data_IF_839592219924
#
_entry.id   IF_839592219924
#
_cell.length_a   1.000
_cell.length_b   1.000
_cell.length_c   1.000
_cell.angle_alpha   90.00
_cell.angle_beta   90.00
_cell.angle_gamma   90.00
#
_symmetry.space_group_name_H-M   'P 1'
#
loop_
_entity.id
_entity.type
_entity.pdbx_description
1 polymer ?
#
# COMPACT_ATOMS: atom_id res chain seq x y z
N UNK A 1 -25.01 53.50 32.20
CA UNK A 1 -23.73 52.87 31.72
C UNK A 1 -23.10 51.26 32.16
N UNK A 2 -24.09 50.43 31.79
CA UNK A 2 -23.86 48.89 32.04
C UNK A 2 -24.42 47.90 30.98
N UNK A 3 -25.19 48.64 29.64
CA UNK A 3 -25.46 47.61 28.54
C UNK A 3 -24.30 47.27 27.20
N UNK A 4 -23.55 48.51 27.33
CA UNK A 4 -21.83 48.74 26.29
C UNK A 4 -21.07 47.76 26.60
N UNK A 5 -21.17 47.57 27.38
CA UNK A 5 -20.20 46.07 28.42
C UNK A 5 -20.06 44.80 27.86
N UNK A 6 -21.38 44.49 28.19
CA UNK A 6 -21.78 43.14 27.36
C UNK A 6 -21.57 42.47 25.88
N UNK A 7 -21.93 43.78 25.38
CA UNK A 7 -22.06 43.37 23.36
C UNK A 7 -20.27 43.14 23.17
N UNK A 8 -19.11 43.96 24.17
CA UNK A 8 -17.94 43.77 23.90
C UNK A 8 -17.65 42.08 23.88
N UNK A 9 -18.12 41.28 25.07
CA UNK A 9 -17.50 40.26 25.54
C UNK A 9 -18.12 38.81 24.23
N UNK A 10 -19.40 39.72 23.99
CA UNK A 10 -20.17 38.40 23.15
C UNK A 10 -19.05 38.12 21.88
N UNK A 11 -18.50 39.16 20.91
CA UNK A 11 -17.54 39.52 19.78
C UNK A 11 -15.91 38.38 20.04
N UNK A 12 -15.56 38.46 21.33
CA UNK A 12 -14.31 37.87 21.81
C UNK A 12 -14.58 36.24 22.24
N UNK A 13 -15.60 35.87 21.88
CA UNK A 13 -16.30 34.26 22.18
C UNK A 13 -16.10 33.64 20.67
N UNK A 14 -16.35 34.01 19.96
CA UNK A 14 -16.06 33.68 18.73
C UNK A 14 -14.74 33.14 18.35
N UNK A 15 -14.41 32.06 19.31
CA UNK A 15 -12.91 31.38 19.28
C UNK A 15 -13.00 30.22 18.18
N UNK A 16 -11.62 30.40 17.08
CA UNK A 16 -11.85 30.06 15.86
C UNK A 16 -11.79 28.14 16.21
N UNK A 17 -12.84 27.88 15.96
CA UNK A 17 -12.66 26.59 15.59
C UNK A 17 -12.79 26.14 14.47
N UNK A 18 -10.78 26.01 14.83
CA UNK A 18 -10.23 25.43 13.37
C UNK A 18 -10.41 24.16 13.70
N UNK A 19 -11.38 24.16 12.20
CA UNK A 19 -11.79 22.86 12.25
C UNK A 19 -10.47 21.83 11.26
N UNK A 20 -9.48 21.21 12.33
CA UNK A 20 -8.38 20.36 12.17
C UNK A 20 -9.33 19.31 11.60
N UNK A 21 -9.20 19.21 10.02
CA UNK A 21 -9.39 18.52 8.87
C UNK A 21 -8.72 17.43 9.42
N UNK A 22 -9.01 15.98 9.71
CA UNK A 22 -8.19 15.05 9.78
C UNK A 22 -6.90 14.97 8.52
N UNK A 23 -5.96 14.43 8.64
CA UNK A 23 -5.56 14.31 7.73
C UNK A 23 -5.44 12.66 7.42
N UNK A 24 -6.34 12.66 6.50
CA UNK A 24 -6.61 11.13 6.21
C UNK A 24 -5.43 10.25 5.26
N UNK A 25 -4.73 9.82 5.54
CA UNK A 25 -3.87 8.77 4.58
C UNK A 25 -4.63 7.56 4.33
N UNK A 26 -5.02 7.73 3.11
CA UNK A 26 -5.71 5.93 2.69
C UNK A 26 -4.62 5.27 1.72
N UNK A 27 -4.69 4.13 2.98
CA UNK A 27 -4.19 2.76 1.99
C UNK A 27 -4.96 1.83 1.57
N UNK A 28 -4.71 1.70 0.16
CA UNK A 28 -5.77 0.85 -0.96
C UNK A 28 -4.85 -0.88 -0.93
N UNK A 29 -5.92 -1.55 -0.47
CA UNK A 29 -5.20 -3.22 -1.04
C UNK A 29 -5.87 -2.79 -1.99
N UNK A 30 -4.61 -3.55 -3.03
CA UNK A 30 -4.66 -3.94 -4.59
C UNK A 30 -4.60 -5.51 -4.91
N UNK A 31 -5.23 -5.99 -5.24
CA UNK A 31 -4.97 -7.15 -5.63
C UNK A 31 -5.06 -7.55 -7.46
N UNK A 32 -4.08 -7.66 -7.72
CA UNK A 32 -3.57 -7.99 -9.37
C UNK A 32 -3.86 -9.34 -9.79
N UNK A 33 -4.09 -10.15 -10.79
CA UNK A 33 -4.39 -10.92 -10.87
C UNK A 33 -3.70 -11.41 -12.32
N UNK A 34 -2.87 -12.59 -12.95
CA UNK A 34 -2.39 -12.63 -14.38
C UNK A 34 -2.83 -13.88 -14.44
N UNK A 35 -3.68 -14.57 -15.21
CA UNK A 35 -4.00 -15.79 -15.25
C UNK A 35 -3.31 -16.45 -16.97
N UNK A 36 -3.13 -17.58 -16.84
CA UNK A 36 -2.74 -17.86 -18.76
C UNK A 36 -2.66 -19.29 -18.39
N UNK A 37 -2.48 -20.09 -19.98
CA UNK A 37 -2.03 -21.46 -20.29
C UNK A 37 -0.55 -21.61 -20.58
N UNK A 38 -0.11 -22.34 -20.30
CA UNK A 38 1.43 -23.03 -20.65
C UNK A 38 1.54 -23.45 -21.95
N UNK A 39 0.77 -22.58 -23.34
CA UNK A 39 1.13 -23.12 -24.49
C UNK A 39 2.67 -22.92 -24.87
N UNK A 40 3.50 -21.71 -24.61
CA UNK A 40 4.44 -21.31 -25.06
C UNK A 40 5.18 -21.06 -23.60
N UNK A 41 6.11 -22.15 -23.67
CA UNK A 41 6.83 -22.11 -21.99
C UNK A 41 7.80 -20.99 -22.08
N UNK A 42 8.58 -20.42 -22.83
CA UNK A 42 9.63 -19.28 -22.84
C UNK A 42 8.26 -17.77 -22.66
N UNK A 43 7.84 -17.54 -23.36
CA UNK A 43 6.76 -16.43 -23.62
C UNK A 43 6.17 -16.00 -21.87
N UNK A 44 5.66 -17.06 -21.56
CA UNK A 44 5.30 -17.60 -20.17
C UNK A 44 5.98 -16.83 -19.18
N UNK A 45 6.91 -17.76 -19.22
CA UNK A 45 8.13 -17.40 -18.36
C UNK A 45 8.36 -15.93 -18.19
N UNK A 46 9.21 -15.49 -19.24
CA UNK A 46 8.97 -13.98 -19.29
C UNK A 46 8.02 -12.76 -18.97
N UNK A 47 6.71 -13.08 -19.13
CA UNK A 47 5.72 -12.40 -18.66
C UNK A 47 5.53 -12.97 -17.93
N UNK A 48 5.17 -13.64 -16.87
CA UNK A 48 5.04 -14.38 -15.21
C UNK A 48 5.99 -13.43 -14.60
N UNK A 49 7.63 -13.29 -15.04
CA UNK A 49 8.19 -12.99 -14.41
C UNK A 49 8.74 -11.64 -14.45
N UNK A 50 7.62 -10.79 -15.27
CA UNK A 50 8.09 -9.61 -15.60
C UNK A 50 6.70 -9.11 -15.11
N UNK A 51 5.56 -9.68 -14.61
CA UNK A 51 4.56 -9.56 -13.87
C UNK A 51 5.05 -9.12 -12.61
N UNK A 52 5.51 -10.39 -12.10
CA UNK A 52 6.02 -9.91 -10.32
C UNK A 52 6.80 -9.13 -10.27
N UNK A 53 8.33 -9.16 -11.18
CA UNK A 53 9.27 -8.02 -10.94
C UNK A 53 8.76 -6.65 -11.27
N UNK A 54 7.48 -6.13 -11.77
CA UNK A 54 6.96 -4.59 -11.89
C UNK A 54 6.50 -4.16 -10.36
N UNK A 55 5.91 -5.56 -9.82
CA UNK A 55 5.04 -5.27 -8.72
C UNK A 55 6.18 -5.11 -7.41
N UNK A 56 7.47 -5.93 -7.50
CA UNK A 56 7.54 -6.34 -6.54
C UNK A 56 9.16 -4.94 -6.18
N UNK A 57 9.16 -4.64 -7.23
CA UNK A 57 10.24 -3.66 -7.60
C UNK A 57 9.43 -1.95 -6.97
N UNK A 58 7.80 -1.97 -7.20
CA UNK A 58 7.39 -0.83 -6.82
C UNK A 58 6.62 -0.85 -5.68
N UNK A 59 6.61 -2.00 -4.94
CA UNK A 59 6.00 -2.86 -4.13
C UNK A 59 6.91 -3.64 -3.15
N UNK A 60 7.77 -3.81 -2.25
CA UNK A 60 8.72 -4.85 -1.74
C UNK A 60 8.44 -5.66 -0.69
N UNK A 61 7.12 -5.20 -0.47
CA UNK A 61 5.54 -6.07 0.61
C UNK A 61 4.87 -6.62 0.39
N UNK A 62 5.24 -6.50 -1.06
CA UNK A 62 4.03 -7.38 -1.69
C UNK A 62 4.13 -8.90 -1.66
N UNK A 63 2.74 -9.64 -1.70
CA UNK A 63 2.90 -10.76 -1.78
C UNK A 63 1.96 -11.56 -2.83
N UNK A 64 2.52 -12.76 -3.12
CA UNK A 64 2.22 -13.68 -4.64
C UNK A 64 1.42 -14.71 -3.91
N UNK A 65 0.07 -15.36 -4.74
CA UNK A 65 -0.63 -16.82 -4.94
C UNK A 65 -0.34 -17.01 -6.04
N UNK A 66 0.47 -18.03 -6.21
CA UNK A 66 0.39 -18.97 -7.61
C UNK A 66 -0.31 -20.07 -7.57
N UNK A 67 -1.48 -20.31 -7.92
CA UNK A 67 -2.27 -21.37 -8.21
C UNK A 67 -2.22 -22.24 -9.57
N UNK A 68 -1.87 -23.38 -9.58
CA UNK A 68 -1.73 -24.06 -11.08
C UNK A 68 -2.17 -25.37 -10.56
N UNK A 69 -2.74 -25.64 -12.02
CA UNK A 69 -2.90 -26.88 -12.37
C UNK A 69 -1.11 -27.85 -12.07
N UNK A 70 -1.85 -29.29 -11.39
CA UNK A 70 -0.35 -29.73 -11.02
C UNK A 70 0.31 -30.83 -12.25
N UNK A 71 -0.52 -30.49 -13.75
CA UNK A 71 0.42 -30.62 -14.99
C UNK A 71 1.55 -29.59 -15.05
N UNK A 72 1.42 -28.68 -14.99
CA UNK A 72 1.94 -27.20 -14.53
C UNK A 72 3.32 -27.12 -13.58
N UNK A 73 3.57 -28.50 -12.72
CA UNK A 73 4.43 -27.76 -12.01
C UNK A 73 5.99 -27.86 -12.22
N UNK A 74 5.85 -28.44 -13.69
CA UNK A 74 7.68 -28.25 -13.92
C UNK A 74 7.80 -27.12 -14.56
N UNK A 75 6.98 -26.12 -14.61
CA UNK A 75 6.84 -24.69 -15.15
C UNK A 75 6.64 -23.87 -14.10
N UNK A 76 5.78 -23.80 -12.77
CA UNK A 76 6.07 -23.20 -11.37
C UNK A 76 7.42 -23.93 -10.87
N UNK A 77 7.89 -24.83 -10.62
CA UNK A 77 9.33 -24.48 -10.06
C UNK A 77 10.25 -23.63 -10.77
N UNK A 78 10.57 -23.77 -12.35
CA UNK A 78 10.87 -23.04 -13.06
C UNK A 78 10.93 -20.94 -12.65
N UNK A 79 9.57 -21.25 -12.60
CA UNK A 79 9.26 -19.76 -12.13
C UNK A 79 9.56 -19.10 -10.63
N UNK A 80 9.62 -20.10 -9.94
CA UNK A 80 9.50 -19.92 -8.60
C UNK A 80 11.44 -19.54 -8.33
N UNK A 81 12.49 -20.50 -9.19
CA UNK A 81 13.80 -19.76 -9.61
C UNK A 81 13.76 -18.60 -10.14
N UNK A 82 12.89 -17.97 -10.83
CA UNK A 82 13.39 -16.36 -11.26
C UNK A 82 13.35 -15.95 -10.26
N UNK A 83 12.03 -15.71 -9.81
CA UNK A 83 11.58 -15.08 -9.15
C UNK A 83 12.44 -14.80 -7.64
N UNK A 84 12.74 -15.69 -7.35
CA UNK A 84 13.64 -15.46 -5.95
C UNK A 84 14.90 -15.08 -6.47
N UNK A 85 15.30 -15.24 -8.04
CA UNK A 85 16.61 -14.64 -8.08
C UNK A 85 15.96 -13.27 -8.37
N UNK A 86 15.06 -12.77 -8.71
CA UNK A 86 14.60 -11.06 -8.46
C UNK A 86 14.43 -11.03 -6.78
N UNK A 87 14.83 -11.34 -5.93
CA UNK A 87 14.72 -10.98 -4.59
C UNK A 87 13.34 -11.19 -3.87
N UNK A 88 12.46 -11.83 -4.77
CA UNK A 88 10.67 -12.68 -3.87
C UNK A 88 11.62 -13.80 -2.89
N UNK A 89 11.30 -13.16 -1.51
CA UNK A 89 11.30 -14.40 -0.65
C UNK A 89 10.23 -15.31 -0.44
N UNK A 90 10.68 -16.23 0.01
CA UNK A 90 10.17 -17.58 0.31
C UNK A 90 8.55 -17.49 0.87
N UNK A 91 8.50 -16.36 2.14
CA UNK A 91 7.63 -16.21 2.85
C UNK A 91 6.18 -15.50 2.03
N UNK A 92 6.80 -14.67 1.25
CA UNK A 92 6.37 -13.77 0.02
C UNK A 92 5.53 -14.37 -1.21
N UNK A 93 5.61 -15.69 -0.78
CA UNK A 93 4.84 -16.07 -1.98
C UNK A 93 4.22 -17.75 -1.24
N UNK A 94 3.22 -18.34 -2.44
CA UNK A 94 2.33 -19.41 -1.67
C UNK A 94 2.08 -20.13 -3.18
N UNK A 95 2.55 -21.30 -3.14
CA UNK A 95 2.07 -22.34 -3.77
C UNK A 95 0.89 -23.32 -3.75
N UNK A 96 -0.29 -23.45 -4.78
CA UNK A 96 -1.22 -23.83 -4.68
C UNK A 96 -1.63 -24.59 -5.83
N UNK A 97 -1.08 -26.21 -6.13
CA UNK A 97 -1.97 -27.02 -6.95
C UNK A 97 -3.36 -27.50 -6.99
N UNK A 98 -3.63 -27.18 -7.72
CA UNK A 98 -5.09 -27.67 -8.01
C UNK A 98 -5.52 -28.35 -9.56
N UNK A 99 -6.12 -29.34 -9.51
CA UNK A 99 -6.08 -30.35 -10.22
C UNK A 99 -7.33 -29.87 -11.41
N UNK A 100 -7.95 -28.59 -10.96
CA UNK A 100 -9.25 -28.03 -11.46
C UNK A 100 -9.05 -27.22 -12.41
N UNK A 101 -7.68 -26.80 -11.94
CA UNK A 101 -7.34 -24.93 -12.78
C UNK A 101 -7.06 -25.06 -13.98
N UNK A 102 -7.44 -24.30 -14.94
CA UNK A 102 -7.21 -24.30 -16.32
C UNK A 102 -5.50 -24.39 -16.60
N UNK A 103 -5.15 -23.44 -15.77
CA UNK A 103 -3.52 -23.20 -16.92
C UNK A 103 -3.13 -23.02 -14.83
N UNK A 104 -2.47 -21.65 -15.11
CA UNK A 104 -1.74 -21.06 -14.16
C UNK A 104 -1.91 -19.78 -13.69
N UNK A 105 -2.60 -19.17 -12.41
CA UNK A 105 -2.84 -17.78 -11.89
C UNK A 105 -2.08 -17.24 -10.59
N UNK A 106 -1.68 -16.29 -11.24
CA UNK A 106 -0.45 -15.49 -10.49
C UNK A 106 -1.24 -14.38 -9.79
N UNK A 107 -1.44 -14.43 -8.32
CA UNK A 107 -2.63 -13.24 -7.52
C UNK A 107 -1.79 -12.43 -6.83
N UNK A 108 -1.38 -11.54 -6.76
CA UNK A 108 -0.59 -9.94 -6.60
C UNK A 108 -1.31 -9.63 -5.45
N UNK A 109 -1.15 -9.35 -4.08
CA UNK A 109 -1.49 -8.40 -3.26
C UNK A 109 -0.70 -7.69 -2.58
N UNK A 110 -0.73 -6.23 -2.89
CA UNK A 110 -0.19 -5.27 -2.32
C UNK A 110 -0.83 -3.70 -1.78
N UNK A 111 -0.09 -2.99 -1.32
CA UNK A 111 -0.70 -1.75 -0.67
C UNK A 111 -0.10 -0.76 -1.20
N UNK A 112 -0.77 0.14 -2.07
CA UNK A 112 -0.72 1.82 -2.72
C UNK A 112 -1.54 2.88 -1.53
N UNK A 113 -0.64 3.42 -1.30
CA UNK A 113 -1.04 4.70 -0.79
C UNK A 113 -2.01 5.96 -1.18
N UNK A 114 -2.73 6.09 -1.54
CA UNK A 114 -3.13 7.38 -2.18
C UNK A 114 -2.15 8.29 -2.14
N UNK A 115 -1.49 8.79 -3.14
CA UNK A 115 -1.03 10.18 -2.97
C UNK A 115 -1.46 11.24 -2.24
N UNK A 116 -1.23 11.71 -1.22
CA UNK A 116 -1.30 12.89 -0.46
C UNK A 116 -0.01 14.10 -0.96
N UNK A 117 0.17 14.90 -2.01
CA UNK A 117 1.01 15.57 -2.25
C UNK A 117 1.93 16.35 -0.93
N UNK A 118 3.22 15.45 -0.70
CA UNK A 118 4.10 15.73 0.03
C UNK A 118 4.93 16.91 -0.25
N UNK A 119 4.40 17.81 0.47
CA UNK A 119 5.22 19.24 0.68
C UNK A 119 6.44 19.50 0.97
N UNK A 120 7.05 20.02 1.31
CA UNK A 120 8.44 20.60 1.74
C UNK A 120 7.74 20.69 3.37
N UNK A 121 8.73 20.04 4.16
CA UNK A 121 8.57 20.29 5.30
C UNK A 121 9.01 21.59 6.52
N UNK A 122 8.33 22.83 6.71
CA UNK A 122 8.81 23.90 7.61
C UNK A 122 8.03 24.15 8.86
N UNK A 123 8.49 25.03 9.90
CA UNK A 123 7.97 25.15 10.41
C UNK A 123 6.33 25.58 10.41
N UNK A 124 6.69 26.32 9.29
CA UNK A 124 4.63 26.99 9.00
C UNK A 124 4.26 26.28 8.53
N UNK A 125 4.66 24.99 7.84
CA UNK A 125 3.48 23.69 7.21
C UNK A 125 3.45 22.48 7.95
N UNK A 126 4.20 22.40 9.27
CA UNK A 126 3.95 21.63 10.37
C UNK A 126 2.89 21.01 10.52
N UNK A 127 1.89 22.31 10.49
CA UNK A 127 0.45 21.80 11.33
C UNK A 127 -0.72 21.66 10.47
N UNK A 128 0.14 21.82 8.86
CA UNK A 128 -1.09 21.29 7.80
C UNK A 128 -0.18 20.03 6.98
N UNK A 129 0.32 19.64 7.64
CA UNK A 129 1.55 18.52 6.58
C UNK A 129 0.43 16.94 7.21
N UNK A 130 0.22 16.35 6.07
CA UNK A 130 -0.10 15.43 5.84
C UNK A 130 0.75 14.13 6.97
N UNK A 131 -0.22 12.80 7.54
CA UNK A 131 0.51 11.94 8.23
C UNK A 131 0.49 10.84 6.92
N UNK A 132 1.66 10.90 7.05
CA UNK A 132 3.03 9.81 6.05
C UNK A 132 3.96 10.46 5.36
N UNK A 133 3.51 11.82 5.56
CA UNK A 133 4.88 12.67 4.36
C UNK A 133 6.09 12.89 4.61
N UNK A 134 6.11 12.87 6.32
CA UNK A 134 7.53 13.08 7.31
C UNK A 134 7.79 12.47 8.91
N UNK A 135 8.86 11.81 9.00
CA UNK A 135 8.79 10.95 9.82
C UNK A 135 9.17 11.37 11.18
N UNK A 136 9.45 12.95 10.92
CA UNK A 136 9.42 13.33 12.83
C UNK A 136 7.36 14.17 12.59
N UNK A 137 7.37 14.63 11.83
CA UNK A 137 5.43 14.76 11.74
C UNK A 137 4.58 13.48 12.13
N UNK A 138 4.81 12.38 11.72
CA UNK A 138 4.45 11.08 12.28
C UNK A 138 4.95 10.44 13.81
N UNK A 139 6.40 10.69 13.84
CA UNK A 139 7.02 10.78 15.36
C UNK A 139 6.05 11.21 16.07
N UNK A 140 5.49 12.84 16.22
CA UNK A 140 4.89 13.18 16.93
C UNK A 140 3.64 13.09 17.10
N UNK A 141 3.03 12.63 16.01
CA UNK A 141 1.57 12.48 15.82
C UNK A 141 1.29 10.99 16.68
N UNK A 142 1.94 9.97 16.93
CA UNK A 142 2.48 9.02 17.96
C UNK A 142 2.43 9.07 18.93
N UNK A 143 3.35 9.99 19.45
CA UNK A 143 3.60 10.43 20.62
C UNK A 143 2.31 11.03 21.50
N UNK A 144 1.59 12.26 20.56
CA UNK A 144 0.74 12.46 21.06
C UNK A 144 -0.92 11.93 21.16
N UNK A 145 -1.11 10.94 20.26
CA UNK A 145 -2.43 9.79 19.90
C UNK A 145 -1.27 8.42 20.14
N UNK A 146 -0.69 8.48 21.06
CA UNK A 146 -0.23 6.28 20.85
C UNK A 146 -1.48 5.47 20.71
N UNK A 147 -1.73 4.27 19.53
CA UNK A 147 -2.26 3.61 19.35
C UNK A 147 -2.76 2.86 20.10
N UNK A 148 -4.00 2.87 21.20
CA UNK A 148 -3.76 1.80 22.33
C UNK A 148 -4.20 0.62 21.52
N UNK A 149 -3.73 -0.49 22.35
CA UNK A 149 -3.36 -1.64 22.32
C UNK A 149 -5.04 -2.28 22.20
#
# INVERSE_FOLDING_TARGET
MKANLLLVVSVLLSGCSVSVTPNKTTVDTIVETFEFRVTNKEVAMDKSVNFVNQINLQYPKSTFAINYDAKESQFVDGFVKEIKAKGVNKLRYTLNANSESKGVKIVAKYHKMQEQTCDAVSFNTLKHHPFGCSLEYNRRLSMTNPVAE
#
